data_IF_237400234508
#
_entry.id   IF_237400234508
#
_cell.length_a   1.000
_cell.length_b   1.000
_cell.length_c   1.000
_cell.angle_alpha   90.00
_cell.angle_beta   90.00
_cell.angle_gamma   90.00
#
_symmetry.space_group_name_H-M   'P 1'
#
loop_
_entity.id
_entity.type
_entity.pdbx_description
1 polymer ?
#
# COMPACT_ATOMS: atom_id res chain seq x y z
N UNK A 1 19.49 8.30 -2.04
CA UNK A 1 20.13 7.63 -1.16
C UNK A 1 19.04 7.62 0.01
N UNK A 2 19.16 6.84 0.58
CA UNK A 2 17.68 6.09 1.85
C UNK A 2 18.88 6.98 2.96
N UNK A 3 17.74 7.82 3.64
CA UNK A 3 18.04 8.96 4.65
C UNK A 3 18.37 7.66 6.23
N UNK A 4 17.46 6.56 6.28
CA UNK A 4 19.10 5.61 7.32
C UNK A 4 18.77 4.45 6.96
N UNK A 5 20.18 3.92 7.14
CA UNK A 5 20.97 2.58 6.21
C UNK A 5 19.92 1.36 6.82
N UNK A 6 19.86 0.49 6.38
CA UNK A 6 19.64 -0.36 6.38
C UNK A 6 20.10 -1.32 7.94
N UNK A 7 19.71 -2.49 8.25
CA UNK A 7 20.09 -3.43 9.53
C UNK A 7 21.41 -4.29 8.53
N UNK A 8 22.25 -4.89 9.48
CA UNK A 8 23.41 -5.29 9.17
C UNK A 8 22.96 -6.33 8.87
N UNK A 9 21.95 -7.00 9.19
CA UNK A 9 21.38 -8.40 8.81
C UNK A 9 20.92 -8.66 7.83
N UNK A 10 20.24 -7.42 7.06
CA UNK A 10 19.51 -7.32 5.66
C UNK A 10 20.46 -7.24 4.89
N UNK A 11 21.05 -6.20 5.09
CA UNK A 11 22.46 -5.69 4.09
C UNK A 11 23.12 -6.99 3.64
N UNK A 12 23.36 -8.60 4.65
CA UNK A 12 23.77 -9.21 4.34
C UNK A 12 22.67 -10.72 3.17
N UNK A 13 21.53 -9.90 3.47
CA UNK A 13 20.57 -11.30 2.46
C UNK A 13 21.16 -10.84 0.67
N UNK A 14 21.42 -12.16 0.27
CA UNK A 14 21.73 -11.95 -1.21
C UNK A 14 19.96 -11.69 -2.08
N UNK A 15 20.06 -10.48 -2.65
CA UNK A 15 19.25 -9.83 -3.79
C UNK A 15 19.26 -10.39 -5.26
N UNK A 16 20.10 -11.28 -5.40
CA UNK A 16 20.17 -11.65 -6.32
C UNK A 16 19.34 -12.51 -7.51
N UNK A 17 18.56 -13.57 -6.52
CA UNK A 17 18.18 -14.04 -7.10
C UNK A 17 15.97 -13.80 -7.10
N UNK A 18 16.30 -12.36 -6.25
CA UNK A 18 15.16 -12.04 -6.43
C UNK A 18 14.18 -11.00 -7.25
N UNK A 19 13.34 -10.97 -7.66
CA UNK A 19 12.06 -9.99 -8.62
C UNK A 19 12.50 -8.37 -8.28
N UNK A 20 12.29 -7.56 -8.68
CA UNK A 20 12.38 -6.08 -9.09
C UNK A 20 11.61 -5.86 -7.25
N UNK A 21 10.23 -6.06 -7.75
CA UNK A 21 9.34 -6.01 -6.85
C UNK A 21 9.87 -6.18 -5.65
N UNK A 22 10.28 -7.67 -5.10
CA UNK A 22 10.67 -7.84 -3.83
C UNK A 22 11.73 -7.09 -3.11
N UNK A 23 13.04 -7.06 -4.24
CA UNK A 23 13.78 -5.99 -4.10
C UNK A 23 13.21 -4.66 -2.97
N UNK A 24 12.53 -4.00 -3.83
CA UNK A 24 11.55 -2.67 -3.32
C UNK A 24 11.28 -2.80 -2.12
N UNK A 25 10.62 -4.01 -2.40
CA UNK A 25 9.84 -4.70 -0.72
C UNK A 25 10.59 -4.87 0.62
N UNK A 26 12.06 -5.44 0.01
CA UNK A 26 12.94 -5.29 0.80
C UNK A 26 13.67 -4.26 1.65
N UNK A 27 13.53 -3.25 0.98
CA UNK A 27 13.95 -1.92 1.06
C UNK A 27 13.64 -1.09 2.08
N UNK A 28 12.29 -1.63 2.39
CA UNK A 28 11.78 -1.05 3.72
C UNK A 28 12.27 -1.95 4.76
N UNK A 29 11.59 -3.06 4.65
CA UNK A 29 11.95 -4.06 5.76
C UNK A 29 13.46 -4.08 6.11
N UNK A 30 14.27 -4.19 5.44
CA UNK A 30 15.42 -3.85 5.97
C UNK A 30 16.05 -2.68 6.87
N UNK A 31 15.48 -1.50 6.24
CA UNK A 31 15.35 -0.32 7.58
C UNK A 31 14.73 -0.46 8.75
N UNK A 32 13.61 -1.48 8.29
CA UNK A 32 12.90 -1.66 10.04
C UNK A 32 13.05 -2.99 10.60
N UNK A 33 14.08 -3.91 10.30
CA UNK A 33 15.17 -4.52 11.04
C UNK A 33 15.94 -4.20 11.69
N UNK A 34 16.42 -2.87 11.80
CA UNK A 34 17.06 -2.44 12.69
C UNK A 34 16.51 -2.23 14.29
N UNK A 35 15.11 -2.50 14.41
CA UNK A 35 14.25 -2.58 15.52
C UNK A 35 13.91 -4.14 14.96
N UNK A 36 14.46 -5.29 15.03
CA UNK A 36 13.72 -6.53 14.96
C UNK A 36 12.72 -6.81 15.73
N UNK A 37 12.51 -6.49 16.75
CA UNK A 37 11.07 -7.20 17.27
C UNK A 37 10.33 -6.14 17.05
N UNK A 38 10.10 -4.97 17.08
CA UNK A 38 9.46 -4.29 16.42
C UNK A 38 9.08 -4.75 14.31
N UNK A 39 9.77 -4.88 14.10
CA UNK A 39 9.92 -5.39 12.33
C UNK A 39 8.59 -6.66 12.46
N UNK A 40 9.09 -7.38 13.45
CA UNK A 40 8.77 -9.16 13.84
C UNK A 40 7.03 -8.81 14.23
N UNK A 41 6.88 -7.83 14.66
CA UNK A 41 5.69 -7.42 15.08
C UNK A 41 4.91 -6.93 14.33
N UNK A 42 5.48 -6.23 13.38
CA UNK A 42 4.56 -5.28 12.16
C UNK A 42 4.22 -6.29 11.26
N UNK A 43 5.39 -7.46 11.22
CA UNK A 43 5.03 -8.83 9.90
C UNK A 43 4.41 -9.56 10.98
N UNK A 44 3.96 -9.96 11.65
CA UNK A 44 3.27 -10.34 12.16
C UNK A 44 1.85 -9.99 11.71
N UNK A 45 1.65 -8.91 12.49
CA UNK A 45 0.22 -7.91 12.08
C UNK A 45 -0.24 -7.81 10.88
N UNK A 46 0.44 -8.00 9.89
CA UNK A 46 0.16 -7.79 8.09
C UNK A 46 0.08 -9.22 8.25
N UNK A 47 0.78 -9.88 8.50
CA UNK A 47 0.38 -11.71 8.13
C UNK A 47 -0.87 -11.85 8.59
N UNK A 48 -1.30 -11.79 9.98
CA UNK A 48 -2.43 -12.08 10.51
C UNK A 48 -3.51 -11.25 9.81
N UNK A 49 -3.85 -9.75 8.69
CA UNK A 49 -4.92 -9.65 8.45
C UNK A 49 -4.73 -10.38 6.94
N UNK A 50 -3.35 -10.62 6.21
CA UNK A 50 -3.47 -11.24 5.10
C UNK A 50 -4.30 -12.82 4.96
N UNK A 51 -3.51 -13.60 5.82
CA UNK A 51 -3.91 -14.55 6.71
C UNK A 51 -5.40 -15.10 7.19
N UNK A 52 -6.14 -14.16 7.76
CA UNK A 52 -7.12 -14.52 8.85
C UNK A 52 -8.65 -13.67 8.04
N UNK A 53 -8.14 -12.33 7.32
CA UNK A 53 -8.36 -11.39 7.35
C UNK A 53 -9.75 -11.86 5.86
N UNK A 54 -11.20 -11.25 5.81
CA UNK A 54 -11.66 -11.90 4.54
C UNK A 54 -12.19 -10.78 3.48
N UNK A 55 -11.05 -9.37 3.68
CA UNK A 55 -11.34 -8.39 2.49
C UNK A 55 -10.62 -9.44 0.62
N UNK A 56 -10.87 -8.83 -0.13
CA UNK A 56 -10.26 -9.48 -1.20
C UNK A 56 -8.87 -8.09 -1.39
N UNK A 57 -8.11 -9.21 -1.61
CA UNK A 57 -6.65 -9.08 -1.88
C UNK A 57 -6.74 -7.60 -3.22
N UNK A 58 -8.13 -7.90 -4.24
CA UNK A 58 -7.41 -6.63 -4.75
C UNK A 58 -8.08 -5.35 -4.69
N UNK A 59 -9.11 -5.54 -3.75
CA UNK A 59 -9.65 -3.88 -2.70
C UNK A 59 -8.29 -3.47 -2.01
N UNK A 60 -7.89 -4.20 -0.89
CA UNK A 60 -6.66 -3.83 -0.19
C UNK A 60 -5.74 -3.26 -1.15
N UNK A 61 -5.27 -3.92 -2.24
CA UNK A 61 -4.13 -3.24 -3.31
C UNK A 61 -4.72 -2.00 -3.72
N UNK A 62 -6.20 -1.80 -4.33
CA UNK A 62 -6.49 -0.30 -4.67
C UNK A 62 -6.33 0.77 -3.54
N UNK A 63 -6.93 0.56 -2.23
CA UNK A 63 -6.65 0.87 -1.06
C UNK A 63 -5.43 1.50 -0.42
N UNK A 64 -4.03 0.68 -0.98
CA UNK A 64 -3.27 0.91 -0.52
C UNK A 64 -2.58 1.68 -1.65
N UNK A 65 -2.68 1.32 -2.76
CA UNK A 65 -2.02 2.30 -3.51
C UNK A 65 -2.86 3.85 -3.85
N UNK A 66 -3.83 4.12 -3.33
CA UNK A 66 -4.64 5.11 -3.08
C UNK A 66 -3.80 6.37 -2.21
N UNK A 67 -3.39 5.27 -0.51
CA UNK A 67 -2.74 5.87 0.22
C UNK A 67 -1.24 6.43 -0.23
N UNK A 68 -1.19 4.91 -0.53
CA UNK A 68 0.66 5.59 -1.41
C UNK A 68 0.75 6.84 -2.16
N UNK A 69 -0.70 7.06 -3.00
CA UNK A 69 -0.11 8.58 -3.62
C UNK A 69 -0.24 9.26 -3.17
N UNK A 70 -1.26 9.79 -1.56
CA UNK A 70 -1.26 10.79 -0.72
C UNK A 70 -0.53 11.03 -0.02
N UNK A 71 0.61 9.71 0.35
CA UNK A 71 1.83 9.73 1.39
C UNK A 71 3.17 10.03 -0.01
N UNK A 72 2.98 10.10 -1.25
CA UNK A 72 3.91 10.19 -2.13
C UNK A 72 5.00 9.16 -1.96
N UNK A 73 4.59 7.84 -1.41
CA UNK A 73 5.44 6.70 -1.20
C UNK A 73 5.91 6.06 -2.13
N UNK A 74 7.04 6.21 -3.20
CA UNK A 74 7.31 6.06 -4.13
C UNK A 74 7.38 4.06 -4.80
N UNK A 75 8.45 3.72 -3.25
CA UNK A 75 8.36 2.53 -2.97
C UNK A 75 7.27 1.97 -2.95
N UNK A 76 6.40 2.02 -2.49
CA UNK A 76 4.52 1.78 -2.75
C UNK A 76 3.94 1.94 -3.80
N UNK A 77 4.48 3.02 -4.36
CA UNK A 77 3.18 3.26 -5.47
C UNK A 77 4.07 2.21 -6.88
N UNK A 78 5.13 2.42 -7.38
CA UNK A 78 5.73 1.39 -8.08
C UNK A 78 5.51 -0.35 -7.86
N UNK A 79 4.73 -0.73 -6.81
CA UNK A 79 4.28 -1.84 -6.32
C UNK A 79 3.25 -2.59 -6.85
N UNK A 80 3.04 -3.77 -7.21
CA UNK A 80 1.59 -4.47 -7.80
C UNK A 80 1.88 -6.14 -6.68
N UNK A 81 1.07 -6.09 -5.89
CA UNK A 81 1.02 -7.43 -5.09
C UNK A 81 0.40 -8.74 -6.08
N UNK A 82 1.28 -9.55 -6.15
CA UNK A 82 0.53 -10.83 -7.35
C UNK A 82 -0.67 -11.56 -6.91
N UNK A 83 -0.60 -11.28 -5.64
CA UNK A 83 -2.12 -11.77 -5.12
C UNK A 83 -3.38 -10.89 -5.47
N UNK A 84 -3.14 -9.65 -5.63
CA UNK A 84 -3.96 -8.70 -5.85
C UNK A 84 -4.51 -9.09 -7.75
N UNK A 85 -3.15 -8.91 -8.68
CA UNK A 85 -3.41 -9.45 -9.40
C UNK A 85 -3.86 -10.86 -10.48
N UNK A 86 -3.78 -11.83 -9.40
CA UNK A 86 -4.62 -13.19 -9.80
C UNK A 86 -6.41 -13.13 -9.04
N UNK A 87 -6.36 -11.70 -8.26
CA UNK A 87 -7.48 -11.34 -7.89
C UNK A 87 -8.29 -10.46 -9.06
N UNK A 88 -7.77 -10.28 -10.16
CA UNK A 88 -8.30 -9.39 -10.96
C UNK A 88 -7.70 -7.64 -11.35
N UNK A 89 -6.90 -7.36 -10.11
CA UNK A 89 -6.67 -6.12 -10.17
C UNK A 89 -5.49 -6.23 -11.76
N UNK A 90 -6.23 -5.19 -12.85
CA UNK A 90 -5.35 -4.46 -14.14
C UNK A 90 -4.94 -3.57 -14.24
N UNK A 91 -4.41 -2.86 -15.15
CA UNK A 91 -3.46 -1.21 -15.00
C UNK A 91 -5.06 -0.33 -15.07
N UNK A 92 -6.14 -0.57 -15.86
CA UNK A 92 -7.46 -0.29 -15.90
C UNK A 92 -7.97 -0.08 -14.62
N UNK A 93 -8.24 -0.60 -13.18
CA UNK A 93 -8.52 -0.43 -12.31
C UNK A 93 -7.52 0.58 -12.06
N UNK A 94 -6.26 0.52 -12.00
CA UNK A 94 -5.01 1.47 -11.00
C UNK A 94 -4.97 2.75 -11.97
N UNK A 95 -5.47 2.77 -12.93
CA UNK A 95 -5.87 4.36 -13.61
C UNK A 95 -7.27 4.78 -13.09
N UNK A 96 -8.15 4.08 -12.80
CA UNK A 96 -9.73 4.39 -12.26
C UNK A 96 -9.17 5.23 -10.89
N UNK A 97 -7.98 5.00 -10.29
CA UNK A 97 -7.40 5.40 -9.12
C UNK A 97 -7.61 6.94 -8.74
N UNK A 98 -7.53 7.61 -10.41
CA UNK A 98 -7.37 9.28 -10.50
C UNK A 98 -8.47 9.76 -9.83
N UNK A 99 -9.62 9.27 -10.07
CA UNK A 99 -10.78 9.75 -10.02
C UNK A 99 -11.99 8.28 -9.47
N UNK A 100 -11.46 7.88 -8.46
CA UNK A 100 -12.15 6.51 -7.93
C UNK A 100 -13.73 6.71 -8.21
N UNK A 101 -14.82 7.99 -7.65
CA UNK A 101 -16.00 8.37 -7.93
C UNK A 101 -16.94 8.07 -9.20
N UNK A 102 -15.58 8.11 -10.32
CA UNK A 102 -16.46 8.02 -11.58
C UNK A 102 -16.06 6.70 -12.85
N UNK A 103 -14.82 5.74 -11.71
CA UNK A 103 -14.90 4.77 -12.32
C UNK A 103 -15.77 3.92 -12.58
N UNK A 104 -16.10 3.12 -13.41
CA UNK A 104 -17.44 1.95 -14.06
C UNK A 104 -16.78 0.69 -13.68
N UNK A 105 -15.27 0.39 -14.23
CA UNK A 105 -14.65 -1.15 -13.50
C UNK A 105 -14.73 -1.44 -12.02
N UNK A 106 -15.14 0.31 -11.28
CA UNK A 106 -14.97 -0.16 -9.65
C UNK A 106 -16.39 -0.39 -9.01
N UNK A 107 -16.47 -1.36 -8.35
CA UNK A 107 -17.67 -1.46 -8.02
C UNK A 107 -18.21 -0.22 -6.89
N UNK A 108 -19.17 -0.32 -5.87
CA UNK A 108 -19.62 0.36 -4.91
C UNK A 108 -19.04 0.01 -3.83
N UNK A 109 -18.44 -1.29 -3.17
CA UNK A 109 -17.92 -1.35 -2.65
C UNK A 109 -16.47 -0.88 -2.31
N UNK A 110 -15.74 -1.37 -3.48
CA UNK A 110 -14.28 -0.35 -3.78
C UNK A 110 -14.27 1.33 -3.93
N UNK A 111 -15.59 1.16 -4.68
CA UNK A 111 -15.65 2.89 -3.99
C UNK A 111 -15.73 3.97 -2.76
N UNK A 112 -16.90 3.42 -2.07
CA UNK A 112 -16.72 3.51 -0.51
C UNK A 112 -15.33 3.24 -0.08
N UNK A 113 -14.48 2.04 0.00
CA UNK A 113 -13.62 2.06 0.94
C UNK A 113 -12.30 2.92 0.60
N UNK A 114 -12.64 3.22 -1.31
CA UNK A 114 -10.85 4.54 -1.68
C UNK A 114 -12.01 5.63 -0.95
N UNK A 115 -12.85 6.24 -0.79
CA UNK A 115 -13.64 7.47 -0.29
C UNK A 115 -12.84 7.87 1.59
N UNK A 116 -13.42 6.00 2.05
CA UNK A 116 -12.37 6.23 3.00
C UNK A 116 -11.24 6.65 3.46
N UNK A 117 -10.69 5.42 2.25
CA UNK A 117 -8.80 5.76 2.68
C UNK A 117 -8.77 6.74 2.55
N UNK A 118 -9.19 7.57 1.26
CA UNK A 118 -8.75 9.36 0.99
C UNK A 118 -9.28 10.07 2.04
N UNK A 119 -10.21 9.87 2.58
CA UNK A 119 -10.65 10.85 3.84
C UNK A 119 -9.26 10.28 5.03
N UNK A 120 -9.04 9.38 5.30
CA UNK A 120 -8.15 8.93 6.46
C UNK A 120 -6.71 9.37 5.97
N UNK A 121 -6.38 9.34 4.86
CA UNK A 121 -4.79 9.98 4.37
C UNK A 121 -5.32 11.51 4.53
N UNK A 122 -6.39 12.49 4.16
CA UNK A 122 -6.29 13.24 4.21
C UNK A 122 -6.92 14.39 5.39
N UNK A 123 -8.14 14.12 5.71
CA UNK A 123 -9.33 14.74 6.59
C UNK A 123 -9.66 13.69 7.41
N UNK A 124 -9.20 12.72 8.29
CA UNK A 124 -9.98 12.02 9.13
C UNK A 124 -11.03 12.29 10.16
N UNK A 125 -10.78 13.90 10.51
CA UNK A 125 -12.03 14.40 10.89
C UNK A 125 -12.99 14.63 10.63
N UNK A 126 -13.09 14.15 8.93
CA UNK A 126 -14.16 14.46 8.42
C UNK A 126 -15.18 12.74 8.16
N UNK A 127 -14.69 12.02 8.47
CA UNK A 127 -14.98 10.81 8.92
C UNK A 127 -16.32 10.74 9.87
N UNK A 128 -17.40 11.26 9.33
CA UNK A 128 -18.66 10.71 10.21
C UNK A 128 -19.15 9.76 9.91
N UNK A 129 -20.57 9.91 10.35
CA UNK A 129 -21.11 8.25 11.16
C UNK A 129 -21.92 7.68 9.33
N UNK A 130 -21.94 9.07 8.81
CA UNK A 130 -23.02 9.43 7.35
C UNK A 130 -21.22 8.51 6.19
N UNK A 131 -20.11 8.49 6.52
CA UNK A 131 -18.97 7.62 6.09
C UNK A 131 -19.28 5.99 6.72
N UNK A 132 -19.66 5.81 7.76
CA UNK A 132 -19.48 4.17 8.35
C UNK A 132 -21.00 4.20 7.64
N UNK A 133 -21.78 4.60 7.58
CA UNK A 133 -23.35 3.78 7.39
C UNK A 133 -23.15 3.45 5.37
N UNK A 134 -22.80 4.65 4.88
CA UNK A 134 -22.02 3.97 3.74
C UNK A 134 -20.95 2.82 3.55
N UNK A 135 -20.28 2.65 4.13
CA UNK A 135 -19.22 1.22 4.08
C UNK A 135 -20.55 0.21 5.05
N UNK A 136 -21.47 0.40 5.98
CA UNK A 136 -22.12 -0.42 6.32
C UNK A 136 -22.92 -1.40 5.20
N UNK A 137 -23.31 -0.41 4.11
CA UNK A 137 -24.14 -1.14 3.08
C UNK A 137 -23.11 -2.27 1.67
N UNK A 138 -22.10 -2.66 2.87
CA UNK A 138 -20.78 -3.20 1.50
C UNK A 138 -19.75 -4.10 2.62
N UNK A 139 -19.46 -3.64 3.79
CA UNK A 139 -18.57 -4.45 4.95
C UNK A 139 -19.42 -4.81 6.30
N UNK A 140 -18.95 -5.62 6.77
CA UNK A 140 -19.19 -6.45 8.19
C UNK A 140 -18.35 -5.38 8.79
N UNK A 141 -18.69 -5.35 9.83
CA UNK A 141 -18.09 -4.71 11.14
C UNK A 141 -16.46 -5.10 11.44
N UNK A 142 -16.57 -6.45 10.97
CA UNK A 142 -15.27 -6.85 11.44
C UNK A 142 -14.07 -7.01 10.35
N UNK A 143 -15.10 -6.49 9.16
CA UNK A 143 -14.42 -6.15 7.65
C UNK A 143 -14.32 -4.76 7.78
N UNK A 144 -14.69 -4.02 8.51
CA UNK A 144 -14.95 -2.49 8.71
C UNK A 144 -13.05 -2.06 9.56
N UNK A 145 -13.35 -2.99 10.50
CA UNK A 145 -11.93 -2.69 11.30
C UNK A 145 -10.47 -3.36 10.33
N UNK A 146 -10.83 -4.44 9.52
CA UNK A 146 -9.66 -4.91 9.09
C UNK A 146 -9.56 -3.84 8.27
N UNK A 147 -10.29 -3.40 6.98
CA UNK A 147 -10.02 -2.02 6.58
C UNK A 147 -9.28 -0.78 7.25
N UNK A 148 -9.90 -0.59 8.58
CA UNK A 148 -9.43 0.26 8.69
C UNK A 148 -7.83 0.20 9.18
N UNK A 149 -7.34 -1.07 9.94
CA UNK A 149 -6.35 -1.47 10.02
C UNK A 149 -5.19 -1.22 8.95
N UNK A 150 -5.66 -1.70 7.85
CA UNK A 150 -4.77 -2.04 6.65
C UNK A 150 -4.63 -0.55 6.24
N UNK A 151 -6.16 0.21 6.27
CA UNK A 151 -5.23 1.97 5.78
C UNK A 151 -4.49 2.36 7.01
N UNK A 152 -4.37 2.25 8.13
CA UNK A 152 -3.46 2.74 9.33
C UNK A 152 -1.72 2.42 9.20
N UNK A 153 -1.80 1.12 8.72
CA UNK A 153 -0.62 0.26 8.14
C UNK A 153 0.12 0.94 6.71
N UNK A 154 -0.96 0.96 5.83
CA UNK A 154 -0.85 1.71 4.65
C UNK A 154 -0.55 3.16 5.00
N UNK A 155 -0.65 4.03 5.74
CA UNK A 155 -0.60 5.28 5.73
C UNK A 155 0.83 5.63 6.89
N UNK A 156 0.94 5.12 8.07
CA UNK A 156 1.85 5.07 9.08
C UNK A 156 2.93 4.92 8.35
N UNK A 157 3.49 3.27 8.08
CA UNK A 157 4.63 2.94 7.21
C UNK A 157 5.00 3.77 5.61
N UNK A 158 3.78 3.83 4.88
CA UNK A 158 3.67 4.59 4.07
C UNK A 158 4.55 6.19 3.93
N UNK A 159 4.25 6.73 4.93
CA UNK A 159 4.72 8.02 5.38
C UNK A 159 6.20 7.60 5.74
N UNK A 160 6.18 7.13 6.68
CA UNK A 160 8.01 6.39 7.12
C UNK A 160 8.49 6.28 6.00
N UNK A 161 8.44 5.14 5.07
CA UNK A 161 9.17 5.06 3.89
C UNK A 161 9.25 6.42 3.26
N UNK A 162 8.41 7.29 2.91
CA UNK A 162 8.63 8.20 1.95
C UNK A 162 9.57 9.63 2.47
N UNK A 163 9.68 9.13 4.16
CA UNK A 163 10.38 10.11 4.89
C UNK A 163 11.67 9.85 5.07
N UNK A 164 12.13 8.15 4.36
CA UNK A 164 12.91 7.71 4.65
C UNK A 164 14.10 7.43 3.30
N UNK A 165 13.15 7.79 2.07
CA UNK A 165 13.35 8.19 0.91
C UNK A 165 14.28 6.42 0.26
N UNK A 166 13.38 5.67 0.36
CA UNK A 166 13.28 4.49 0.36
C UNK A 166 13.09 4.00 -1.07
N UNK A 167 14.23 4.76 -2.27
CA UNK A 167 13.84 4.86 -3.56
C UNK A 167 14.86 4.03 -4.50
N UNK A 168 15.34 3.07 -3.35
CA UNK A 168 16.91 1.99 -4.27
C UNK A 168 15.76 0.63 -4.86
N UNK A 169 16.45 0.24 -5.81
CA UNK A 169 15.85 -0.49 -6.55
C UNK A 169 14.40 0.24 -7.75
N UNK A 170 13.95 1.29 -7.37
CA UNK A 170 12.74 1.53 -7.95
C UNK A 170 13.14 2.03 -10.06
N UNK A 171 11.80 1.40 -10.41
CA UNK A 171 12.08 1.80 -12.01
C UNK A 171 12.71 3.35 -12.32
N UNK A 172 13.29 3.37 -13.00
CA UNK A 172 14.43 4.45 -13.73
C UNK A 172 13.41 5.86 -13.48
N UNK A 173 12.03 5.71 -14.11
CA UNK A 173 11.06 6.71 -14.33
C UNK A 173 10.60 7.49 -13.01
N UNK A 174 10.86 7.36 -12.15
CA UNK A 174 10.63 7.86 -10.77
C UNK A 174 11.80 9.40 -10.30
N UNK A 175 11.36 10.29 -10.86
CA UNK A 175 12.13 11.24 -11.08
C UNK A 175 11.84 12.01 -9.56
N UNK A 176 12.73 12.63 -8.49
CA UNK A 176 12.92 12.91 -7.22
C UNK A 176 11.94 14.23 -6.82
N UNK A 177 11.67 15.01 -7.69
CA UNK A 177 11.11 16.23 -7.25
C UNK A 177 9.59 16.57 -8.34
N UNK A 178 9.36 15.68 -8.88
CA UNK A 178 7.83 15.15 -9.28
C UNK A 178 6.94 14.35 -8.41
N UNK A 179 5.59 14.93 -8.16
CA UNK A 179 4.86 13.91 -7.56
C UNK A 179 4.07 12.67 -8.23
N UNK A 180 3.75 11.38 -7.96
CA UNK A 180 4.03 10.60 -9.06
C UNK A 180 3.02 9.48 -8.44
N UNK A 181 1.83 8.82 -8.89
CA UNK A 181 0.67 8.49 -9.43
C UNK A 181 0.68 7.10 -10.06
N UNK A 182 0.16 5.94 -8.92
CA UNK A 182 0.15 4.66 -9.45
C UNK A 182 -0.31 4.53 -10.74
N UNK A 183 -1.57 5.90 -11.68
CA UNK A 183 -1.63 5.69 -12.43
C UNK A 183 -0.82 6.40 -14.09
N UNK A 184 -0.35 6.73 -13.71
CA UNK A 184 1.02 7.44 -14.34
C UNK A 184 2.69 7.01 -14.28
N UNK A 185 2.61 5.45 -13.71
CA UNK A 185 3.99 4.99 -12.86
C UNK A 185 4.37 4.19 -13.97
N UNK A 186 5.28 3.35 -13.81
CA UNK A 186 6.13 2.21 -14.26
C UNK A 186 5.81 1.66 -13.04
N UNK A 187 5.10 0.14 -13.14
CA UNK A 187 5.09 -0.88 -11.60
C UNK A 187 5.72 -2.19 -12.31
N UNK A 188 6.24 -2.80 -10.72
CA UNK A 188 6.59 -3.74 -10.97
C UNK A 188 6.24 -4.71 -10.02
N UNK A 189 5.74 -6.29 -10.38
CA UNK A 189 5.07 -7.10 -9.31
C UNK A 189 6.23 -7.62 -8.27
N UNK A 190 5.38 -7.58 -7.05
CA UNK A 190 5.67 -8.51 -6.24
C UNK A 190 5.35 -9.62 -5.84
N UNK A 191 5.87 -10.83 -5.30
CA UNK A 191 5.30 -11.99 -5.28
C UNK A 191 4.18 -11.86 -4.00
N UNK A 192 4.86 -11.00 -2.81
CA UNK A 192 3.56 -11.22 -1.92
C UNK A 192 4.02 -12.28 -0.82
#
# INVERSE_FOLDING_TARGET
MTRIQPSSAFAAVPTQDLGQGDRINLGVAAIMGRLPAVAEALGSLTGALRGNGTLPPRLLELVRLRIAFFNQCRSCIALRYQSAIDDGLDQDAVCSLERPAEAENLSAAERSALRFAELFATDHLAIDDAVYDELREHFSEDQLVELGVHCAIALGVGRLSATWDVSDDLPETTAPSERVAPWSSASVVASG
#
